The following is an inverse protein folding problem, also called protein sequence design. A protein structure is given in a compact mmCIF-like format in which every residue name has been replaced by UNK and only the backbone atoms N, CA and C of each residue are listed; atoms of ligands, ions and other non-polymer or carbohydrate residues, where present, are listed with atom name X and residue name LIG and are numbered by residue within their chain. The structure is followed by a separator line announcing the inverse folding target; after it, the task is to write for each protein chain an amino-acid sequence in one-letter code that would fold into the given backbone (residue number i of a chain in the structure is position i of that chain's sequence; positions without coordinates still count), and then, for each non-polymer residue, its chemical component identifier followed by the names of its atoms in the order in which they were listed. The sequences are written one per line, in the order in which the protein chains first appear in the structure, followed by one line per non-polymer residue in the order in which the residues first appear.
data_IF_451307652976
#
_entry.id   IF_451307652976
#
_cell.length_a   1.000
_cell.length_b   1.000
_cell.length_c   1.000
_cell.angle_alpha   90.00
_cell.angle_beta   90.00
_cell.angle_gamma   90.00
#
_symmetry.space_group_name_H-M   'P 1'
#
loop_
_entity.id
_entity.type
_entity.pdbx_description
1 polymer ?
#
# COMPACT_ATOMS: atom_id res chain seq x y z
N UNK A 1 6.23 0.32 -4.74
CA UNK A 1 4.91 0.43 -3.94
C UNK A 1 5.22 1.72 -3.31
N UNK A 2 4.35 2.47 -2.21
CA UNK A 2 4.34 3.77 -1.89
C UNK A 2 4.37 3.71 -0.42
N UNK A 3 5.82 3.86 0.03
CA UNK A 3 6.40 3.59 1.84
C UNK A 3 6.47 5.29 1.79
N UNK A 4 5.33 5.15 3.41
CA UNK A 4 5.52 6.44 4.24
C UNK A 4 6.92 6.00 5.06
N UNK A 5 7.80 6.62 5.04
CA UNK A 5 9.31 6.80 5.90
C UNK A 5 9.42 8.07 6.74
N UNK A 6 9.17 7.35 8.16
CA UNK A 6 8.94 8.36 9.43
C UNK A 6 10.54 8.12 9.95
N UNK A 7 11.25 8.92 9.68
CA UNK A 7 12.73 8.76 10.77
C UNK A 7 12.93 10.51 10.95
N UNK A 8 13.28 10.24 11.81
CA UNK A 8 14.18 12.40 12.61
C UNK A 8 15.59 12.66 12.13
N UNK A 9 16.06 11.72 11.97
CA UNK A 9 17.52 11.55 11.35
C UNK A 9 17.54 12.03 10.33
N UNK A 10 17.74 13.66 9.62
CA UNK A 10 18.16 13.98 8.26
C UNK A 10 18.90 13.03 7.18
N UNK A 11 20.21 12.52 7.96
CA UNK A 11 21.11 12.31 7.07
C UNK A 11 21.06 10.97 6.61
N UNK A 12 20.54 9.64 7.48
CA UNK A 12 19.85 8.85 7.62
C UNK A 12 18.55 8.52 6.80
N UNK A 13 17.72 9.74 6.59
CA UNK A 13 16.43 9.76 5.83
C UNK A 13 17.03 9.57 4.34
N UNK A 14 18.03 10.72 4.47
CA UNK A 14 18.79 10.82 2.72
C UNK A 14 18.83 9.76 2.21
N UNK A 15 19.83 9.20 2.54
CA UNK A 15 20.63 7.69 2.59
C UNK A 15 19.51 6.54 2.21
N UNK A 16 18.44 6.21 3.26
CA UNK A 16 17.36 5.52 3.15
C UNK A 16 16.46 5.84 2.08
N UNK A 17 16.04 6.81 1.86
CA UNK A 17 15.25 7.66 0.68
C UNK A 17 15.64 7.34 -0.23
N UNK A 18 16.80 7.25 -0.68
CA UNK A 18 17.76 6.93 -1.92
C UNK A 18 17.40 5.53 -2.66
N UNK A 19 17.90 4.65 -1.33
CA UNK A 19 18.44 3.29 -2.12
C UNK A 19 16.26 2.50 -2.24
N UNK A 20 15.27 3.33 -1.59
CA UNK A 20 14.02 3.34 -1.85
C UNK A 20 13.87 3.11 -3.24
N UNK A 21 14.35 4.95 -3.38
CA UNK A 21 13.76 5.09 -5.18
C UNK A 21 14.59 4.61 -5.90
N UNK A 22 16.35 4.46 -6.02
CA UNK A 22 16.99 3.26 -6.67
C UNK A 22 16.07 1.86 -6.82
N UNK A 23 15.44 1.43 -5.79
CA UNK A 23 14.67 -0.07 -6.02
C UNK A 23 13.08 0.36 -7.04
N UNK A 24 13.02 1.55 -6.87
CA UNK A 24 11.78 2.19 -7.78
C UNK A 24 10.07 2.07 -6.87
N UNK A 25 10.45 2.00 -5.70
CA UNK A 25 9.43 2.66 -4.58
C UNK A 25 9.26 4.42 -4.55
N UNK A 26 8.34 4.35 -4.24
CA UNK A 26 7.37 5.98 -4.07
C UNK A 26 7.97 6.24 -2.59
N UNK A 27 8.73 6.97 -2.30
CA UNK A 27 9.12 7.33 -0.87
C UNK A 27 8.43 8.48 -0.69
N UNK A 28 7.35 9.13 0.46
CA UNK A 28 6.78 10.02 1.74
C UNK A 28 7.12 9.98 3.06
N UNK A 29 8.34 11.24 2.76
CA UNK A 29 9.43 11.03 4.33
C UNK A 29 8.51 11.97 5.15
N UNK A 30 8.66 11.29 6.28
CA UNK A 30 8.06 12.40 7.45
C UNK A 30 9.47 12.57 8.72
N UNK A 31 9.62 13.66 9.22
CA UNK A 31 10.11 13.80 10.14
C UNK A 31 9.60 13.92 11.16
N UNK A 32 8.81 13.99 11.56
CA UNK A 32 7.81 13.84 12.40
C UNK A 32 6.36 12.82 12.93
N UNK A 33 6.11 12.04 13.75
CA UNK A 33 5.17 11.37 14.13
C UNK A 33 4.06 11.69 13.97
N UNK A 34 4.29 13.18 14.30
CA UNK A 34 2.68 13.80 13.94
C UNK A 34 2.26 14.29 12.71
N UNK A 35 3.20 14.26 12.13
CA UNK A 35 2.83 14.93 10.35
C UNK A 35 2.82 13.54 9.66
N UNK A 36 3.04 12.54 10.26
CA UNK A 36 2.74 10.78 9.22
C UNK A 36 1.17 10.71 9.73
N UNK A 37 0.89 11.06 11.19
CA UNK A 37 -0.25 10.82 11.62
C UNK A 37 -1.83 11.90 11.13
N UNK A 38 -1.20 12.73 11.12
CA UNK A 38 -2.17 13.73 10.15
C UNK A 38 -2.71 13.26 8.55
N UNK A 39 -1.57 12.91 8.24
CA UNK A 39 -1.75 11.99 6.74
C UNK A 39 -2.55 11.00 6.39
N UNK A 40 -3.04 10.24 7.32
CA UNK A 40 -3.47 9.23 7.40
C UNK A 40 -4.95 9.44 7.23
N UNK A 41 -5.19 10.46 7.80
CA UNK A 41 -6.67 10.99 7.47
C UNK A 41 -6.64 10.99 5.59
N UNK A 42 -6.06 11.41 5.05
CA UNK A 42 -6.01 11.99 3.45
C UNK A 42 -5.08 10.86 2.76
N UNK A 43 -4.09 10.58 3.20
CA UNK A 43 -3.47 9.25 2.24
C UNK A 43 -3.55 8.02 2.86
N UNK A 44 -2.99 7.32 1.87
CA UNK A 44 -2.58 5.51 2.37
C UNK A 44 -1.04 4.94 1.46
N UNK A 45 -0.84 4.19 2.14
CA UNK A 45 0.40 3.75 1.97
C UNK A 45 0.50 2.23 1.78
N UNK A 46 1.12 1.39 0.73
CA UNK A 46 1.49 0.08 1.03
C UNK A 46 1.99 -0.36 2.44
N UNK A 47 3.50 0.12 2.71
CA UNK A 47 4.11 0.21 3.71
C UNK A 47 4.46 1.30 4.81
N UNK A 48 4.76 0.93 5.62
CA UNK A 48 4.99 2.36 6.66
C UNK A 48 6.43 1.87 7.17
N UNK A 49 7.54 2.29 7.19
CA UNK A 49 8.75 1.97 7.60
C UNK A 49 8.84 3.35 8.74
N UNK A 50 9.36 3.06 10.04
CA UNK A 50 8.83 3.89 11.15
C UNK A 50 10.31 4.08 12.22
N UNK A 51 10.84 4.69 12.50
CA UNK A 51 11.62 5.01 13.87
C UNK A 51 10.99 4.66 14.91
N UNK A 52 11.14 4.07 16.05
CA UNK A 52 10.64 4.32 17.27
C UNK A 52 10.62 5.54 18.03
N UNK A 53 12.30 5.91 18.14
CA UNK A 53 12.62 6.99 18.34
C UNK A 53 12.22 8.62 17.93
N UNK A 54 11.22 9.00 18.16
CA UNK A 54 10.81 10.37 17.68
C UNK A 54 10.72 11.76 18.52
N UNK A 55 11.16 12.89 18.33
CA UNK A 55 11.00 13.74 18.79
C UNK A 55 9.85 14.46 20.06
N UNK A 56 8.85 13.82 18.97
CA UNK A 56 7.59 14.53 19.08
C UNK A 56 6.33 13.07 19.53
N UNK A 57 6.56 12.15 19.13
CA UNK A 57 6.01 11.13 19.75
C UNK A 57 7.27 9.37 20.03
N UNK A 58 6.06 8.47 20.27
CA UNK A 58 6.84 7.32 20.59
C UNK A 58 6.01 6.57 19.25
N UNK A 59 7.08 5.66 18.81
CA UNK A 59 6.86 5.19 17.51
C UNK A 59 5.63 3.92 17.28
N UNK A 60 5.33 3.53 18.82
CA UNK A 60 4.70 2.27 18.83
C UNK A 60 3.04 2.98 19.16
N UNK A 61 2.98 4.58 19.54
CA UNK A 61 1.64 5.12 19.26
C UNK A 61 1.47 5.52 17.93
N UNK A 62 2.37 5.86 16.84
CA UNK A 62 1.92 5.82 15.50
C UNK A 62 1.39 4.85 14.76
N UNK A 63 2.37 3.02 15.52
CA UNK A 63 1.51 1.61 15.02
C UNK A 63 0.57 2.15 15.82
N UNK A 64 -0.07 1.78 16.53
CA UNK A 64 -1.45 2.33 17.09
C UNK A 64 -2.40 3.01 15.86
N UNK A 65 -1.98 4.05 15.89
CA UNK A 65 -3.19 4.23 14.87
C UNK A 65 -2.62 4.64 13.33
N UNK A 66 -1.79 4.27 13.00
CA UNK A 66 -1.68 3.25 12.04
C UNK A 66 -2.98 1.87 11.88
N UNK A 67 -2.54 1.26 12.68
CA UNK A 67 -3.51 0.19 12.65
C UNK A 67 -5.27 0.29 13.01
N UNK A 68 -5.47 1.36 13.65
CA UNK A 68 -6.85 2.04 13.86
C UNK A 68 -7.46 2.33 12.34
N UNK A 69 -6.63 3.20 11.31
CA UNK A 69 -6.75 3.98 10.11
C UNK A 69 -6.40 2.72 9.32
N UNK A 70 -5.78 1.87 9.15
CA UNK A 70 -5.47 0.56 7.87
C UNK A 70 -4.94 -0.70 8.72
N UNK A 71 -5.64 -1.37 9.28
CA UNK A 71 -5.46 -2.38 10.12
C UNK A 71 -4.91 -3.59 9.24
N UNK A 72 -5.03 -3.59 8.03
CA UNK A 72 -3.74 -4.57 7.08
C UNK A 72 -2.56 -4.21 6.78
N UNK A 73 -2.48 -2.35 7.43
CA UNK A 73 -1.20 -1.92 6.82
C UNK A 73 -0.01 -2.50 6.99
N UNK A 74 1.24 -2.80 6.21
CA UNK A 74 2.16 -4.00 6.40
C UNK A 74 2.95 -2.42 7.25
N UNK A 75 4.11 -2.74 8.47
CA UNK A 75 4.79 -1.90 9.34
C UNK A 75 6.10 -2.34 9.50
N UNK A 76 6.72 -2.09 9.22
CA UNK A 76 8.47 -2.67 9.52
C UNK A 76 8.95 -1.27 10.40
N UNK A 77 9.84 -2.33 11.82
CA UNK A 77 10.47 -0.58 12.31
C UNK A 77 11.80 -0.85 11.84
N UNK A 78 12.27 0.55 12.12
CA UNK A 78 13.93 0.80 11.54
C UNK A 78 14.47 1.58 12.89
N UNK A 79 15.10 0.92 13.75
CA UNK A 79 15.44 1.38 15.06
C UNK A 79 16.57 1.04 15.74
N UNK A 80 17.77 2.16 16.15
CA UNK A 80 18.55 1.37 17.15
C UNK A 80 18.36 0.76 18.85
N UNK A 81 17.04 0.63 19.14
CA UNK A 81 16.56 -0.57 19.85
C UNK A 81 16.84 -1.58 19.25
N UNK A 82 18.08 -2.59 20.02
CA UNK A 82 18.26 -3.88 19.76
C UNK A 82 18.41 -4.91 20.96
N UNK A 83 17.60 -4.35 21.86
CA UNK A 83 16.57 -5.47 23.29
C UNK A 83 16.07 -6.41 22.73
N UNK A 84 15.79 -7.58 22.79
CA UNK A 84 14.99 -8.41 22.78
C UNK A 84 13.47 -8.01 23.26
N UNK A 85 13.49 -7.58 24.50
CA UNK A 85 11.80 -7.51 24.72
C UNK A 85 11.50 -6.21 24.01
N UNK A 86 12.11 -4.88 23.45
CA UNK A 86 11.91 -3.63 22.60
C UNK A 86 11.06 -4.58 21.40
N UNK A 87 12.46 -5.40 20.24
CA UNK A 87 11.79 -6.41 19.50
C UNK A 87 10.18 -6.95 19.31
N UNK A 88 10.29 -8.01 20.74
CA UNK A 88 8.90 -8.63 21.13
C UNK A 88 8.02 -7.49 21.54
N UNK A 89 8.05 -6.49 21.71
CA UNK A 89 7.03 -5.59 22.41
C UNK A 89 6.51 -5.16 20.83
N UNK A 90 7.17 -4.53 19.54
CA UNK A 90 7.11 -3.77 18.34
C UNK A 90 6.59 -4.98 17.47
N UNK A 91 6.66 -6.10 17.34
CA UNK A 91 6.16 -7.45 17.05
C UNK A 91 4.97 -7.74 17.70
N UNK A 92 4.32 -7.91 19.01
CA UNK A 92 3.28 -7.92 19.75
C UNK A 92 2.26 -6.76 19.49
N UNK A 93 2.59 -5.21 19.68
CA UNK A 93 2.01 -4.39 19.01
C UNK A 93 1.68 -4.57 17.87
N UNK A 94 1.95 -5.56 16.87
CA UNK A 94 1.42 -5.41 15.39
C UNK A 94 1.98 -4.96 14.51
N UNK A 95 3.74 -4.80 14.63
CA UNK A 95 4.94 -4.86 13.49
C UNK A 95 5.07 -5.99 12.59
N UNK A 96 4.82 -6.30 10.99
CA UNK A 96 5.35 -6.84 10.59
C UNK A 96 6.76 -7.60 10.73
N UNK A 97 7.21 -6.46 10.95
CA UNK A 97 9.28 -7.24 10.88
C UNK A 97 9.84 -5.69 11.31
N UNK A 98 11.38 -6.26 12.01
CA UNK A 98 11.56 -5.47 12.80
C UNK A 98 13.36 -4.89 12.09
N UNK A 99 14.13 -4.11 11.76
CA UNK A 99 15.33 -4.25 11.38
C UNK A 99 16.45 -3.26 12.74
N UNK A 100 16.85 -3.34 13.16
CA UNK A 100 18.29 -3.29 14.18
C UNK A 100 19.00 -1.77 13.27
N UNK A 101 19.34 -0.77 13.62
CA UNK A 101 20.39 0.17 12.97
C UNK A 101 21.87 0.20 13.57
N UNK A 102 22.37 0.08 12.95
CA UNK A 102 22.65 0.87 11.16
C UNK A 102 21.91 -0.13 10.33
N UNK A 103 21.19 0.51 9.69
CA UNK A 103 20.27 -0.43 8.50
C UNK A 103 21.03 -0.68 7.15
N UNK A 104 21.10 -1.89 6.70
CA UNK A 104 22.26 -1.94 5.45
C UNK A 104 21.09 -2.06 4.34
N UNK A 105 21.52 -1.27 2.81
CA UNK A 105 20.41 -1.62 2.07
C UNK A 105 20.02 -2.75 1.85
N UNK A 106 20.65 -4.17 1.49
CA UNK A 106 20.36 -5.25 1.33
C UNK A 106 19.64 -5.90 2.50
N UNK A 107 19.52 -5.49 3.50
CA UNK A 107 18.66 -6.27 4.70
C UNK A 107 17.43 -4.96 4.51
N UNK A 108 17.33 -3.97 4.15
CA UNK A 108 16.00 -3.34 4.15
C UNK A 108 14.99 -3.61 3.37
N UNK A 109 15.60 -4.24 1.94
CA UNK A 109 14.78 -4.21 0.45
C UNK A 109 14.66 -5.34 0.82
N UNK A 110 15.30 -6.56 0.92
CA UNK A 110 15.12 -7.95 1.34
C UNK A 110 14.12 -8.31 2.30
N UNK A 111 13.71 -7.81 3.33
CA UNK A 111 12.64 -7.18 4.10
C UNK A 111 11.57 -7.05 3.52
N UNK A 112 11.15 -5.12 2.79
CA UNK A 112 10.26 -5.04 2.56
C UNK A 112 9.87 -5.98 1.33
N UNK A 113 10.63 -6.37 0.59
CA UNK A 113 9.99 -7.37 -0.54
C UNK A 113 9.31 -9.03 0.51
N UNK A 114 9.95 -9.03 1.53
CA UNK A 114 9.53 -10.31 2.58
C UNK A 114 7.86 -9.91 2.98
N UNK A 115 8.22 -8.85 3.69
CA UNK A 115 6.77 -8.62 3.87
C UNK A 115 6.02 -8.19 2.51
N UNK A 116 6.09 -7.40 1.80
CA UNK A 116 5.38 -7.21 0.83
C UNK A 116 4.73 -8.58 0.30
N UNK A 117 5.40 -9.55 0.15
CA UNK A 117 4.66 -11.03 -0.16
C UNK A 117 3.68 -11.20 0.32
N UNK A 118 3.44 -11.21 1.69
CA UNK A 118 2.42 -11.30 2.74
C UNK A 118 0.91 -10.74 1.95
N UNK A 119 0.89 -9.80 1.28
CA UNK A 119 -0.19 -8.67 0.75
C UNK A 119 -1.09 -9.60 -0.27
N UNK A 120 0.50 -10.18 -1.36
CA UNK A 120 -0.17 -10.87 -2.52
C UNK A 120 -0.62 -11.89 -2.36
N UNK A 121 -0.53 -12.73 -0.73
CA UNK A 121 -1.41 -14.03 -0.60
C UNK A 121 -0.96 -15.05 -1.42
N UNK A 122 -1.35 -16.28 -0.67
CA UNK A 122 -0.48 -17.68 -1.17
C UNK A 122 -1.30 -17.20 -2.68
N UNK A 123 -0.38 -16.85 -3.69
CA UNK A 123 -1.35 -16.80 -5.05
C UNK A 123 -0.90 -18.29 -5.70
N UNK A 124 -1.78 -19.08 -5.54
CA UNK A 124 -1.51 -20.16 -6.49
C UNK A 124 -0.92 -20.63 -7.86
N UNK A 125 -0.88 -19.47 -8.35
CA UNK A 125 -0.05 -19.85 -9.90
C UNK A 125 0.41 -18.19 -10.32
N UNK A 126 2.07 -18.32 -10.37
CA UNK A 126 2.80 -16.71 -10.55
C UNK A 126 2.10 -15.73 -11.66
N UNK A 127 1.53 -14.76 -11.50
CA UNK A 127 1.14 -13.81 -12.47
C UNK A 127 -0.66 -14.02 -12.87
N UNK A 128 -1.51 -14.71 -12.06
CA UNK A 128 -2.68 -15.27 -12.34
C UNK A 128 -3.11 -14.39 -10.95
N UNK A 129 -4.37 -13.14 -10.98
CA UNK A 129 -4.62 -12.54 -9.59
C UNK A 129 -6.02 -13.41 -9.68
N UNK A 130 -6.43 -13.72 -8.88
CA UNK A 130 -8.18 -14.28 -8.95
C UNK A 130 -9.09 -13.50 -7.74
N UNK A 131 -10.08 -13.22 -7.92
CA UNK A 131 -11.10 -12.82 -7.29
C UNK A 131 -12.28 -12.86 -7.76
N UNK A 132 -12.86 -14.20 -7.13
CA UNK A 132 -14.30 -14.38 -7.36
C UNK A 132 -14.19 -14.95 -8.98
N UNK A 133 -15.64 -14.26 -9.45
CA UNK A 133 -15.20 -14.10 -10.94
C UNK A 133 -14.41 -13.83 -12.01
N UNK A 134 -13.60 -13.01 -11.36
CA UNK A 134 -12.50 -12.35 -11.95
C UNK A 134 -10.95 -13.53 -11.81
N UNK A 135 -10.82 -13.05 -13.28
CA UNK A 135 -9.43 -13.29 -13.53
C UNK A 135 -8.51 -12.43 -14.18
N UNK A 136 -7.20 -11.86 -13.59
CA UNK A 136 -6.24 -11.41 -14.31
C UNK A 136 -5.04 -11.76 -14.45
N UNK A 137 -4.59 -11.52 -15.78
CA UNK A 137 -3.31 -12.47 -16.09
C UNK A 137 -2.53 -11.19 -16.11
N UNK A 138 -1.38 -11.35 -15.50
CA UNK A 138 -0.51 -10.19 -15.47
C UNK A 138 0.70 -10.26 -16.26
N UNK A 139 1.04 -11.24 -17.13
CA UNK A 139 1.74 -11.72 -18.02
C UNK A 139 0.98 -10.98 -19.44
N UNK A 140 -0.31 -12.01 -19.28
CA UNK A 140 -1.06 -10.94 -20.89
C UNK A 140 -1.48 -9.83 -20.99
N UNK A 141 -1.45 -8.92 -19.39
CA UNK A 141 -2.41 -8.00 -18.95
C UNK A 141 -3.77 -8.12 -19.81
N UNK A 142 -4.08 -9.01 -19.21
CA UNK A 142 -5.91 -9.34 -19.59
C UNK A 142 -6.99 -9.57 -18.38
N UNK A 143 -8.25 -9.54 -18.55
CA UNK A 143 -9.11 -9.18 -17.52
C UNK A 143 -9.87 -10.45 -18.43
N UNK A 144 -10.61 -11.24 -16.97
CA UNK A 144 -11.67 -12.46 -17.58
C UNK A 144 -12.80 -11.96 -16.63
N UNK A 145 -13.60 -11.70 -17.04
CA UNK A 145 -15.56 -12.01 -15.93
C UNK A 145 -16.16 -13.24 -16.36
N UNK A 146 -16.01 -14.56 -15.29
CA UNK A 146 -17.28 -15.48 -15.95
C UNK A 146 -16.23 -15.73 -16.93
N UNK A 147 -15.40 -16.24 -16.97
CA UNK A 147 -14.35 -16.86 -18.45
C UNK A 147 -14.72 -16.45 -19.62
N UNK A 148 -15.44 -15.06 -19.58
CA UNK A 148 -15.17 -14.29 -21.01
C UNK A 148 -14.48 -13.08 -20.59
N UNK A 149 -13.36 -12.34 -21.67
CA UNK A 149 -12.33 -11.66 -21.82
C UNK A 149 -13.50 -10.02 -21.73
N UNK A 150 -12.71 -9.68 -20.80
CA UNK A 150 -13.03 -7.69 -20.74
C UNK A 150 -12.01 -6.84 -21.34
N UNK A 151 -12.84 -5.87 -22.12
CA UNK A 151 -11.60 -5.27 -22.71
C UNK A 151 -11.48 -3.87 -21.86
N UNK A 152 -10.25 -3.47 -21.77
CA UNK A 152 -9.60 -2.58 -20.76
C UNK A 152 -8.77 -1.85 -21.51
N UNK A 153 -8.52 -0.45 -21.07
CA UNK A 153 -7.61 0.08 -21.93
C UNK A 153 -6.23 0.26 -20.74
N UNK A 154 -5.16 0.34 -20.90
CA UNK A 154 -4.35 0.32 -20.33
C UNK A 154 -3.83 1.36 -18.69
N UNK A 155 -4.92 2.10 -18.62
CA UNK A 155 -5.15 2.36 -17.33
C UNK A 155 -5.92 1.74 -16.65
N UNK A 156 -7.33 1.56 -17.18
CA UNK A 156 -8.08 0.55 -16.13
C UNK A 156 -7.76 -0.90 -16.05
N UNK A 157 -7.00 -1.59 -16.82
CA UNK A 157 -6.30 -2.71 -16.80
C UNK A 157 -5.37 -2.58 -14.73
N UNK A 158 -4.54 -1.22 -15.11
CA UNK A 158 -3.66 -0.89 -14.22
C UNK A 158 -4.35 -0.63 -12.95
N UNK A 159 -5.54 0.29 -13.02
CA UNK A 159 -6.34 0.38 -11.83
C UNK A 159 -7.13 -1.20 -11.45
N UNK A 160 -7.69 -2.06 -12.43
CA UNK A 160 -7.75 -3.36 -11.77
C UNK A 160 -6.80 -4.13 -11.43
N UNK A 161 -5.16 -4.18 -11.66
CA UNK A 161 -4.39 -4.92 -11.19
C UNK A 161 -4.11 -4.23 -9.56
N UNK A 162 -4.19 -3.13 -9.34
CA UNK A 162 -4.01 -2.14 -8.07
C UNK A 162 -4.98 -2.68 -7.35
N UNK A 163 -6.36 -2.38 -7.35
CA UNK A 163 -7.57 -3.15 -6.57
C UNK A 163 -7.77 -4.95 -6.38
N UNK A 164 -7.34 -5.30 -7.32
CA UNK A 164 -7.63 -6.51 -7.06
C UNK A 164 -6.15 -7.05 -5.87
N UNK A 165 -5.14 -6.56 -6.38
CA UNK A 165 -3.95 -6.68 -4.93
C UNK A 165 -4.06 -6.39 -3.74
N UNK A 166 -5.00 -4.79 -3.40
CA UNK A 166 -5.01 -4.24 -2.55
C UNK A 166 -6.50 -4.55 -2.33
N UNK A 167 -7.83 -5.94 -2.72
CA UNK A 167 -8.40 -5.93 -1.86
C UNK A 167 -9.04 -6.15 -0.40
N UNK A 168 -10.14 -5.64 -0.44
CA UNK A 168 -10.39 -5.04 1.04
C UNK A 168 -9.69 -3.95 1.95
N UNK A 169 -8.54 -3.20 1.14
CA UNK A 169 -7.95 -1.71 1.56
C UNK A 169 -8.87 -0.82 0.95
N UNK A 170 -8.54 0.53 2.05
CA UNK A 170 -8.96 1.92 1.87
C UNK A 170 -7.56 2.40 1.11
N UNK A 171 -7.85 2.68 -0.53
CA UNK A 171 -7.02 3.70 -0.98
C UNK A 171 -7.25 4.64 -1.23
N UNK A 172 -6.43 5.80 -1.18
CA UNK A 172 -6.72 7.56 -1.59
C UNK A 172 -6.85 7.44 -2.87
N UNK A 173 -7.21 8.54 -3.35
CA UNK A 173 -7.20 9.15 -4.95
C UNK A 173 -6.02 9.37 -4.87
N UNK A 174 -4.78 9.95 -4.23
CA UNK A 174 -3.40 10.20 -4.48
C UNK A 174 -2.64 8.71 -4.95
N UNK A 175 -2.87 7.87 -3.77
CA UNK A 175 -1.86 6.90 -3.75
C UNK A 175 -2.42 6.32 -5.04
N UNK A 176 -3.70 6.26 -5.70
CA UNK A 176 -4.30 5.51 -7.09
C UNK A 176 -3.25 6.05 -8.11
N UNK A 177 -3.33 7.40 -8.18
CA UNK A 177 -2.84 8.50 -9.20
C UNK A 177 -1.15 8.16 -9.10
N UNK A 178 -0.79 8.39 -8.49
CA UNK A 178 0.88 7.60 -8.31
C UNK A 178 1.33 6.46 -8.90
N UNK A 179 0.91 5.35 -8.15
CA UNK A 179 0.43 4.10 -8.50
C UNK A 179 0.29 3.76 -9.97
N UNK A 180 -0.69 4.99 -10.55
CA UNK A 180 -1.01 4.53 -11.93
C UNK A 180 -0.72 5.29 -13.28
N UNK A 181 -0.35 6.93 -12.76
CA UNK A 181 0.00 7.47 -13.38
C UNK A 181 1.26 8.11 -13.45
N UNK A 182 2.17 7.73 -12.23
CA UNK A 182 3.47 7.81 -11.52
C UNK A 182 3.55 9.48 -11.26
N UNK A 183 4.37 9.73 -10.28
CA UNK A 183 4.78 10.80 -9.34
C UNK A 183 4.94 12.05 -10.18
N UNK A 184 4.98 12.31 -11.67
CA UNK A 184 4.97 13.06 -12.20
C UNK A 184 3.78 13.51 -13.45
N UNK A 185 2.88 12.50 -13.26
CA UNK A 185 1.43 13.05 -13.65
C UNK A 185 1.15 14.50 -13.76
N UNK A 186 0.70 15.32 -15.22
CA UNK A 186 0.42 16.28 -14.69
C UNK A 186 -1.40 16.09 -14.61
N UNK A 187 -1.93 14.79 -14.66
CA UNK A 187 -3.29 14.27 -14.01
C UNK A 187 -3.95 14.82 -13.06
N UNK A 188 -4.89 15.18 -12.70
CA UNK A 188 -5.57 15.47 -11.76
C UNK A 188 -6.20 14.30 -10.64
N UNK A 189 -6.72 14.46 -9.81
CA UNK A 189 -7.45 13.24 -9.40
C UNK A 189 -8.95 13.11 -9.46
N UNK A 190 -9.32 14.00 -10.16
CA UNK A 190 -10.39 13.47 -11.06
C UNK A 190 -10.71 12.67 -12.29
N UNK A 191 -9.09 12.63 -12.76
CA UNK A 191 -9.03 11.18 -13.53
C UNK A 191 -8.85 10.34 -13.12
N UNK A 192 -8.57 9.84 -11.95
CA UNK A 192 -8.70 8.90 -11.33
C UNK A 192 -10.63 8.20 -10.96
N UNK A 193 -11.22 9.36 -10.55
CA UNK A 193 -13.09 9.06 -10.41
C UNK A 193 -13.40 8.43 -11.93
N UNK A 194 -12.48 9.12 -12.85
CA UNK A 194 -13.68 8.93 -14.07
C UNK A 194 -12.96 7.52 -14.76
N UNK A 195 -11.79 7.15 -14.63
CA UNK A 195 -11.39 5.91 -14.65
C UNK A 195 -11.74 4.47 -14.01
N UNK A 196 -11.92 5.13 -12.70
CA UNK A 196 -12.83 4.13 -11.53
C UNK A 196 -14.59 3.69 -12.02
N UNK A 197 -14.95 5.22 -12.78
CA UNK A 197 -16.70 4.67 -12.95
C UNK A 197 -16.18 3.90 -14.28
N UNK A 198 -15.53 3.68 -14.66
CA UNK A 198 -15.41 3.13 -16.08
C UNK A 198 -15.14 1.85 -16.06
N UNK A 199 -14.26 1.63 -15.19
CA UNK A 199 -13.89 -0.06 -14.40
C UNK A 199 -14.88 -0.48 -14.09
N UNK A 200 -15.61 0.42 -12.95
CA UNK A 200 -16.79 -0.61 -12.49
C UNK A 200 -17.85 -0.45 -13.22
N UNK A 201 -18.11 0.29 -14.49
CA UNK A 201 -19.34 -0.55 -15.15
C UNK A 201 -18.68 -2.01 -16.00
N UNK A 202 -17.48 -1.61 -16.68
CA UNK A 202 -16.94 -2.77 -17.57
C UNK A 202 -17.24 -4.01 -16.39
N UNK A 203 -16.10 -4.14 -15.35
CA UNK A 203 -16.20 -5.26 -14.75
C UNK A 203 -17.86 -5.69 -13.98
N UNK A 204 -18.71 -4.71 -13.91
CA UNK A 204 -20.00 -5.18 -12.92
C UNK A 204 -19.50 -5.41 -11.58
N UNK A 205 -18.60 -4.27 -10.93
CA UNK A 205 -17.99 -4.05 -9.69
C UNK A 205 -19.13 -3.14 -8.90
N UNK A 206 -20.28 -3.28 -9.20
CA UNK A 206 -21.36 -3.01 -8.42
C UNK A 206 -22.27 -3.33 -6.95
N UNK A 207 -21.94 -4.64 -6.95
CA UNK A 207 -22.28 -5.28 -5.99
C UNK A 207 -22.72 -7.18 -6.54
N UNK A 208 -22.98 -6.89 -7.67
CA UNK A 208 -23.61 -8.17 -8.90
C UNK A 208 -23.10 -9.46 -8.93
N UNK A 209 -21.87 -9.17 -8.93
CA UNK A 209 -20.51 -10.47 -8.76
C UNK A 209 -20.04 -10.56 -7.54
N UNK A 210 -20.69 -10.07 -6.51
CA UNK A 210 -19.80 -10.64 -5.08
C UNK A 210 -18.95 -9.48 -4.67
N UNK A 211 -18.57 -8.47 -5.90
CA UNK A 211 -17.68 -7.41 -5.42
C UNK A 211 -18.20 -6.15 -5.93
N UNK A 212 -17.93 -5.16 -4.99
CA UNK A 212 -18.11 -3.79 -5.02
C UNK A 212 -17.17 -2.69 -4.68
N UNK A 213 -16.96 -2.08 -5.92
CA UNK A 213 -15.71 -0.85 -5.96
C UNK A 213 -16.27 0.17 -4.96
N UNK A 214 -16.54 0.50 -3.68
CA UNK A 214 -17.28 1.40 -3.14
C UNK A 214 -16.72 2.80 -2.86
N UNK A 215 -16.93 3.61 -3.07
CA UNK A 215 -16.43 5.18 -3.04
C UNK A 215 -15.92 5.80 -1.58
N UNK A 216 -15.14 5.30 -0.88
CA UNK A 216 -14.80 6.17 0.70
C UNK A 216 -14.71 7.43 0.70
N UNK A 217 -15.94 8.30 1.53
CA UNK A 217 -15.82 10.12 1.30
C UNK A 217 -14.75 10.53 1.94
N UNK A 218 -14.26 11.90 0.61
CA UNK A 218 -13.03 12.43 1.13
C UNK A 218 -12.27 11.76 0.78
N UNK A 219 -11.68 10.60 0.85
CA UNK A 219 -10.71 9.62 0.56
C UNK A 219 -10.30 9.19 -0.47
N UNK A 220 -11.10 7.94 -1.36
CA UNK A 220 -10.72 7.69 -1.95
C UNK A 220 -11.68 6.72 -2.40
N UNK A 221 -11.25 4.74 -2.73
CA UNK A 221 -11.80 3.54 -2.84
C UNK A 221 -11.82 2.39 -2.21
N UNK A 222 -12.41 1.70 -2.09
CA UNK A 222 -12.44 0.73 -1.64
C UNK A 222 -12.72 -0.63 -2.41
N UNK A 223 -12.33 -1.72 -2.96
CA UNK A 223 -12.81 -2.64 -3.23
C UNK A 223 -13.05 -3.97 -2.28
N UNK A 224 -14.11 -4.27 -1.96
CA UNK A 224 -14.71 -5.06 -1.25
C UNK A 224 -15.61 -5.98 -1.28
N UNK A 225 -16.47 -7.18 -0.59
CA UNK A 225 -16.87 -7.88 -1.04
C UNK A 225 -18.40 -7.08 -0.92
N UNK A 226 -19.30 -7.68 -1.73
CA UNK A 226 -20.08 -6.93 -1.35
C UNK A 226 -21.71 -8.24 -0.83
N UNK A 227 -21.64 -7.83 0.21
CA UNK A 227 -23.10 -8.29 1.12
C UNK A 227 -23.69 -9.03 0.64
N UNK A 228 -24.15 -10.29 0.59
CA UNK A 228 -25.37 -11.14 0.33
C UNK A 228 -26.99 -10.64 0.72
#
# INVERSE_FOLDING_TARGET
MRIAYLEDDADQATLIRKWLEEAGHICHYFDRGHALQRSLARESFDLYLLDWHLPDTDGLQVLKEIRTHVPAALVIFATARDRDDDIARGLQAGADDYITKPVRQGELLARIEAVARRLRGAQTTPGLLELGPFKLNRGARTVKCDGRRVELTDKEYALAEFFFLHAETVVSRKHLLEAVWGLQAKAQTRTVDTHVSRLRTKLGLGGERGWRLAAVHQFGYRLERADQ
#
